data_IF_932366937643
#
_entry.id   IF_932366937643
#
_cell.length_a   1.000
_cell.length_b   1.000
_cell.length_c   1.000
_cell.angle_alpha   90.00
_cell.angle_beta   90.00
_cell.angle_gamma   90.00
#
_symmetry.space_group_name_H-M   'P 1'
#
loop_
_entity.id
_entity.type
_entity.pdbx_description
1 polymer ?
#
# COMPACT_ATOMS: atom_id res chain seq x y z
N UNK A 1 -66.74 -14.57 58.11
CA UNK A 1 -66.77 -13.56 57.27
C UNK A 1 -66.04 -12.87 56.10
N UNK A 2 -66.81 -11.79 55.50
CA UNK A 2 -66.83 -11.92 54.06
C UNK A 2 -65.39 -11.22 54.09
N UNK A 3 -64.57 -10.41 53.11
CA UNK A 3 -64.96 -10.39 51.73
C UNK A 3 -63.10 -11.33 50.88
N UNK A 4 -63.22 -10.81 49.47
CA UNK A 4 -63.48 -9.89 48.50
C UNK A 4 -63.15 -10.47 47.20
N UNK A 5 -63.48 -9.77 46.19
CA UNK A 5 -62.64 -9.50 44.81
C UNK A 5 -62.59 -8.35 44.40
N UNK A 6 -62.50 -7.92 42.90
CA UNK A 6 -61.78 -8.65 41.93
C UNK A 6 -61.32 -8.50 40.70
N UNK A 7 -60.55 -7.96 39.34
CA UNK A 7 -61.20 -7.68 38.73
C UNK A 7 -60.61 -8.29 36.97
N UNK A 8 -61.20 -9.06 36.03
CA UNK A 8 -61.05 -8.62 35.15
C UNK A 8 -59.73 -9.37 34.11
N UNK A 9 -60.24 -9.78 32.74
CA UNK A 9 -61.11 -10.55 32.01
C UNK A 9 -60.42 -11.69 30.94
N UNK A 10 -60.87 -12.59 30.84
CA UNK A 10 -62.25 -13.66 30.07
C UNK A 10 -62.06 -13.14 28.64
N UNK A 11 -62.77 -13.84 27.69
CA UNK A 11 -63.13 -14.91 27.70
C UNK A 11 -62.47 -15.73 26.17
N UNK A 12 -62.58 -17.12 26.23
CA UNK A 12 -63.08 -18.49 26.36
C UNK A 12 -64.19 -18.70 24.53
N UNK A 13 -63.81 -19.75 24.63
CA UNK A 13 -65.18 -20.44 22.86
C UNK A 13 -65.06 -19.68 21.82
N UNK A 14 -65.28 -20.32 20.68
CA UNK A 14 -65.30 -21.72 19.83
C UNK A 14 -67.58 -21.76 20.24
N UNK A 15 -67.82 -21.26 18.79
CA UNK A 15 -69.12 -21.20 18.24
C UNK A 15 -69.20 -20.55 17.28
N UNK A 16 -70.47 -19.81 16.22
CA UNK A 16 -70.69 -21.06 15.67
C UNK A 16 -71.25 -20.66 14.08
N UNK A 17 -71.75 -21.29 13.36
CA UNK A 17 -71.88 -20.77 11.88
C UNK A 17 -73.57 -20.56 11.23
N UNK A 18 -73.25 -19.42 10.94
CA UNK A 18 -75.10 -19.27 9.82
C UNK A 18 -74.72 -17.52 9.13
N UNK A 19 -75.59 -18.07 8.31
CA UNK A 19 -76.09 -18.18 6.93
C UNK A 19 -75.43 -17.24 5.82
N UNK A 20 -74.91 -17.75 4.53
CA UNK A 20 -75.44 -18.21 3.63
C UNK A 20 -76.29 -17.58 2.47
N UNK A 21 -75.58 -17.83 1.32
CA UNK A 21 -75.86 -17.47 -0.12
C UNK A 21 -76.24 -16.35 -0.53
N UNK A 22 -75.56 -15.64 -1.61
CA UNK A 22 -76.12 -14.93 -3.33
C UNK A 22 -74.94 -14.93 -3.63
N UNK A 23 -74.78 -15.77 -4.90
CA UNK A 23 -74.74 -15.51 -6.41
C UNK A 23 -73.37 -15.03 -6.71
N UNK A 24 -72.63 -15.77 -6.93
CA UNK A 24 -72.41 -16.83 -7.91
C UNK A 24 -72.42 -15.72 -9.82
N UNK A 25 -70.91 -15.02 -10.31
CA UNK A 25 -70.96 -15.02 -11.16
C UNK A 25 -69.12 -14.81 -11.74
N UNK A 26 -68.18 -15.88 -12.24
CA UNK A 26 -67.67 -15.92 -12.98
C UNK A 26 -66.85 -14.75 -13.06
N UNK A 27 -65.32 -14.79 -12.33
CA UNK A 27 -64.23 -15.35 -13.84
C UNK A 27 -64.14 -15.26 -15.20
N UNK A 28 -62.98 -14.01 -14.96
CA UNK A 28 -62.30 -14.18 -16.77
C UNK A 28 -61.05 -13.11 -15.87
N UNK A 29 -60.01 -13.16 -15.18
CA UNK A 29 -58.62 -12.80 -15.57
C UNK A 29 -58.10 -12.91 -14.27
N UNK A 30 -57.67 -14.42 -14.66
CA UNK A 30 -56.13 -14.94 -13.39
C UNK A 30 -55.95 -16.44 -14.43
N UNK A 31 -55.69 -16.04 -15.31
CA UNK A 31 -55.08 -17.40 -16.40
C UNK A 31 -54.12 -17.07 -17.18
N UNK A 32 -53.38 -16.09 -17.16
CA UNK A 32 -52.31 -15.64 -18.35
C UNK A 32 -51.15 -14.67 -17.57
N UNK A 33 -51.01 -15.38 -16.62
CA UNK A 33 -49.69 -15.25 -15.99
C UNK A 33 -48.91 -16.17 -15.03
N UNK A 34 -48.99 -17.14 -15.78
CA UNK A 34 -47.77 -18.44 -15.67
C UNK A 34 -47.54 -19.21 -16.58
N UNK A 35 -47.04 -18.66 -17.45
CA UNK A 35 -46.22 -19.46 -18.32
C UNK A 35 -44.72 -18.95 -18.06
N UNK A 36 -43.92 -20.36 -17.54
CA UNK A 36 -42.26 -20.12 -17.40
C UNK A 36 -41.67 -19.85 -18.82
N UNK A 37 -40.67 -19.69 -19.03
CA UNK A 37 -40.21 -20.21 -20.06
C UNK A 37 -39.18 -21.18 -19.53
N UNK A 38 -39.35 -22.54 -20.59
CA UNK A 38 -38.44 -23.24 -20.34
C UNK A 38 -37.04 -23.01 -20.53
N UNK A 39 -36.37 -22.62 -20.25
CA UNK A 39 -34.82 -22.34 -20.43
C UNK A 39 -33.83 -23.94 -20.45
N UNK A 40 -33.82 -24.15 -21.47
CA UNK A 40 -32.61 -25.40 -21.78
C UNK A 40 -31.50 -24.90 -21.47
N UNK A 41 -30.84 -24.82 -20.43
CA UNK A 41 -29.87 -24.94 -19.43
C UNK A 41 -28.81 -25.73 -20.51
N UNK A 42 -28.34 -25.38 -21.77
CA UNK A 42 -27.10 -26.09 -22.00
C UNK A 42 -26.29 -25.80 -21.11
N UNK A 43 -26.07 -27.46 -20.39
CA UNK A 43 -24.92 -27.28 -19.23
C UNK A 43 -23.52 -27.41 -19.89
N UNK A 44 -23.18 -26.28 -20.61
CA UNK A 44 -21.53 -26.64 -21.20
C UNK A 44 -20.83 -26.67 -19.59
N UNK A 45 -20.75 -27.32 -18.62
CA UNK A 45 -19.70 -27.55 -17.74
C UNK A 45 -18.46 -26.98 -18.23
N UNK A 46 -18.58 -26.35 -18.18
CA UNK A 46 -16.48 -25.11 -18.92
C UNK A 46 -15.74 -25.41 -17.57
N UNK A 47 -15.62 -26.49 -17.05
CA UNK A 47 -14.07 -26.99 -16.69
C UNK A 47 -13.39 -25.91 -16.22
N UNK A 48 -13.21 -25.43 -14.81
CA UNK A 48 -12.19 -24.76 -13.89
C UNK A 48 -11.06 -25.71 -13.65
N UNK A 49 -10.74 -26.47 -14.58
CA UNK A 49 -10.02 -28.26 -14.20
C UNK A 49 -8.66 -28.31 -14.60
N UNK A 50 -7.50 -27.05 -14.27
CA UNK A 50 -6.46 -27.07 -14.67
C UNK A 50 -5.80 -26.19 -13.28
N UNK A 51 -6.31 -25.66 -12.60
CA UNK A 51 -5.75 -24.80 -10.99
C UNK A 51 -5.14 -25.50 -10.26
N UNK A 52 -5.59 -27.20 -9.63
CA UNK A 52 -5.31 -27.36 -8.58
C UNK A 52 -3.55 -28.02 -8.49
N UNK A 53 -3.12 -27.70 -10.25
CA UNK A 53 -1.78 -28.44 -10.20
C UNK A 53 -0.59 -27.30 -9.70
N UNK A 54 -1.44 -25.85 -9.98
CA UNK A 54 -0.92 -24.78 -9.55
C UNK A 54 -0.71 -24.53 -8.03
N UNK A 55 -1.28 -25.28 -7.58
CA UNK A 55 -1.75 -24.16 -5.88
C UNK A 55 -1.04 -24.67 -4.66
N UNK A 56 -0.19 -25.83 -4.92
CA UNK A 56 0.86 -26.42 -4.25
C UNK A 56 2.88 -24.89 -4.90
N UNK A 57 2.54 -24.48 -5.85
CA UNK A 57 3.67 -23.73 -6.39
C UNK A 57 3.47 -22.86 -5.94
N UNK A 58 4.92 -22.18 -4.86
CA UNK A 58 4.74 -21.08 -4.55
C UNK A 58 5.53 -19.90 -4.87
N UNK A 59 5.16 -18.69 -5.29
CA UNK A 59 5.80 -18.33 -6.26
C UNK A 59 6.92 -17.76 -6.03
N UNK A 60 8.20 -17.85 -6.76
CA UNK A 60 9.59 -17.80 -6.42
C UNK A 60 9.88 -16.44 -5.64
N UNK A 61 9.32 -14.96 -6.32
CA UNK A 61 9.43 -13.71 -5.87
C UNK A 61 7.84 -13.44 -5.43
N UNK A 62 7.56 -12.50 -4.62
CA UNK A 62 6.66 -11.62 -3.75
C UNK A 62 6.47 -10.85 -5.05
N UNK A 63 5.03 -11.19 -5.33
CA UNK A 63 4.49 -10.08 -6.58
C UNK A 63 4.08 -8.47 -5.95
N UNK A 64 5.00 -7.12 -6.42
CA UNK A 64 4.80 -6.03 -5.89
C UNK A 64 2.85 -5.88 -5.85
N UNK A 65 2.91 -4.76 -4.67
CA UNK A 65 1.38 -4.16 -4.48
C UNK A 65 0.37 -5.44 -4.63
N UNK A 66 0.80 -6.85 -4.43
CA UNK A 66 -0.33 -8.10 -3.82
C UNK A 66 -1.33 -7.56 -2.36
N UNK A 67 -2.02 -8.08 -2.42
CA UNK A 67 -2.90 -7.85 -0.71
C UNK A 67 -1.71 -9.39 0.19
N UNK A 68 -1.36 -8.56 0.98
CA UNK A 68 -0.80 -9.91 2.53
C UNK A 68 -1.45 -10.32 3.08
N UNK A 69 -3.14 -10.31 2.80
CA UNK A 69 -3.92 -11.13 3.60
C UNK A 69 -4.42 -10.19 4.53
N UNK A 70 -3.68 -8.97 5.21
CA UNK A 70 -3.49 -7.96 6.10
C UNK A 70 -4.22 -6.54 5.46
N UNK A 71 -5.22 -5.63 6.21
CA UNK A 71 -6.28 -4.88 5.53
C UNK A 71 -5.59 -3.51 5.06
N UNK A 72 -5.34 -2.97 3.91
CA UNK A 72 -4.55 -2.06 3.89
C UNK A 72 -3.36 -2.06 3.65
N UNK A 73 -2.18 -3.25 3.65
CA UNK A 73 -1.21 -3.93 3.63
C UNK A 73 -1.20 -4.79 2.35
N UNK A 74 0.21 -4.14 1.45
CA UNK A 74 0.32 -4.71 0.01
C UNK A 74 1.42 -5.19 0.43
N UNK A 75 1.94 -5.77 -0.68
CA UNK A 75 3.56 -6.46 -1.00
C UNK A 75 4.24 -5.05 -1.29
N UNK A 76 5.31 -5.22 -0.83
CA UNK A 76 6.52 -3.98 -0.88
C UNK A 76 7.28 -4.49 -2.22
N UNK A 77 7.52 -3.66 -3.13
CA UNK A 77 8.91 -3.80 -4.58
C UNK A 77 10.33 -4.36 -3.66
N UNK A 78 10.61 -3.47 -3.09
CA UNK A 78 11.96 -3.77 -2.51
C UNK A 78 12.03 -3.16 -1.22
N UNK A 79 12.00 -4.11 -0.42
CA UNK A 79 11.49 -4.09 0.55
C UNK A 79 13.02 -3.83 1.80
N UNK A 80 13.94 -4.86 1.18
CA UNK A 80 15.24 -4.83 1.68
C UNK A 80 16.06 -3.11 1.66
N UNK A 81 16.40 -2.84 0.30
CA UNK A 81 16.74 -1.70 0.93
C UNK A 81 16.14 -0.57 1.36
N UNK A 82 14.95 -0.76 1.47
CA UNK A 82 13.89 0.02 2.20
C UNK A 82 14.31 0.25 3.50
N UNK A 83 14.47 -1.28 4.15
CA UNK A 83 15.01 -1.26 5.65
C UNK A 83 16.34 -1.33 6.07
N UNK A 84 17.31 -1.05 4.90
CA UNK A 84 18.44 -0.82 5.46
C UNK A 84 18.67 0.97 5.32
N UNK A 85 17.88 1.15 4.41
CA UNK A 85 17.48 3.16 4.58
C UNK A 85 16.95 3.54 6.02
N UNK A 86 16.02 2.78 6.37
CA UNK A 86 15.23 3.50 7.76
C UNK A 86 16.19 2.70 8.72
N UNK A 87 17.04 1.97 9.02
CA UNK A 87 17.65 1.14 10.01
C UNK A 87 19.11 1.98 10.19
N UNK A 88 19.51 2.17 9.03
CA UNK A 88 21.08 3.32 8.95
C UNK A 88 20.56 4.81 9.17
N UNK A 89 19.64 5.17 9.38
CA UNK A 89 18.41 6.39 9.11
C UNK A 89 18.80 6.35 10.74
N UNK A 90 17.73 5.77 10.86
CA UNK A 90 17.51 6.12 12.53
C UNK A 90 18.70 5.73 13.70
N UNK A 91 19.45 4.72 13.31
CA UNK A 91 20.56 4.90 13.51
C UNK A 91 21.60 6.31 13.43
N UNK A 92 21.64 7.17 12.20
CA UNK A 92 21.80 8.28 12.37
C UNK A 92 21.30 9.44 13.27
N UNK A 93 19.82 9.32 13.35
CA UNK A 93 19.27 10.06 14.40
C UNK A 93 19.94 9.93 15.77
N UNK A 94 19.92 8.66 16.11
CA UNK A 94 20.21 8.02 17.56
C UNK A 94 21.79 9.05 18.04
N UNK A 95 22.68 9.23 17.18
CA UNK A 95 23.69 10.14 17.39
C UNK A 95 23.69 11.11 17.95
N UNK A 96 22.26 11.52 18.28
CA UNK A 96 22.11 12.88 18.81
C UNK A 96 21.97 12.93 20.16
N UNK A 97 21.09 11.70 20.93
CA UNK A 97 21.25 11.26 21.99
C UNK A 97 22.18 10.94 22.83
N UNK A 98 22.71 11.17 24.31
CA UNK A 98 23.67 10.45 25.01
C UNK A 98 23.45 9.35 25.06
N UNK A 99 25.11 8.82 24.93
CA UNK A 99 25.12 7.60 25.22
C UNK A 99 24.78 6.41 26.43
N UNK A 100 24.48 7.34 27.19
CA UNK A 100 24.10 6.91 28.69
C UNK A 100 22.42 6.53 28.69
N UNK A 101 21.78 6.81 27.59
CA UNK A 101 20.23 7.04 27.57
C UNK A 101 19.86 5.57 27.18
N UNK A 102 19.35 4.86 27.87
CA UNK A 102 18.45 3.25 27.43
C UNK A 102 17.51 3.28 26.45
N UNK A 103 16.42 4.24 26.47
CA UNK A 103 16.35 4.92 25.10
C UNK A 103 17.50 4.32 23.69
N UNK A 104 17.99 5.31 23.73
CA UNK A 104 19.33 5.16 22.81
C UNK A 104 20.06 3.90 22.79
N UNK A 105 20.74 3.12 24.15
CA UNK A 105 21.38 1.39 24.18
C UNK A 105 20.25 0.84 23.53
N UNK A 106 19.16 0.04 24.00
CA UNK A 106 17.63 -0.36 23.63
C UNK A 106 17.69 -0.40 22.19
N UNK A 107 17.47 1.19 21.42
CA UNK A 107 17.09 0.82 20.00
C UNK A 107 18.04 0.62 19.51
N UNK A 108 19.30 1.07 19.46
CA UNK A 108 20.60 0.82 18.92
C UNK A 108 21.12 -1.04 18.98
N UNK A 109 20.58 -1.23 19.86
CA UNK A 109 21.14 -2.83 20.03
C UNK A 109 20.11 -3.65 19.11
N UNK A 110 18.67 -3.37 19.18
CA UNK A 110 17.67 -3.69 18.25
C UNK A 110 18.18 -3.37 16.68
N UNK A 111 18.27 -2.05 16.47
CA UNK A 111 18.45 -1.92 15.00
C UNK A 111 19.48 -2.41 14.02
N UNK A 112 20.64 -2.31 14.97
CA UNK A 112 22.08 -3.74 14.72
C UNK A 112 21.80 -4.75 14.10
N UNK A 113 20.79 -5.34 15.40
CA UNK A 113 20.61 -6.68 15.05
C UNK A 113 19.65 -7.50 13.90
N UNK A 114 18.81 -6.20 13.92
CA UNK A 114 18.04 -5.83 12.37
C UNK A 114 18.73 -6.34 11.09
N UNK A 115 19.35 -4.87 10.97
CA UNK A 115 20.10 -4.74 9.89
C UNK A 115 21.18 -5.57 9.45
N UNK A 116 21.79 -6.64 10.21
CA UNK A 116 22.60 -7.42 10.49
C UNK A 116 21.84 -9.01 9.37
N UNK A 117 20.64 -9.28 10.26
CA UNK A 117 19.55 -10.02 9.76
C UNK A 117 19.57 -9.65 8.04
N UNK A 118 18.96 -8.36 7.91
CA UNK A 118 18.46 -7.66 6.34
C UNK A 118 19.86 -8.12 5.68
N UNK A 119 20.84 -7.25 5.69
CA UNK A 119 22.07 -7.08 5.43
C UNK A 119 22.60 -8.61 4.74
N UNK A 120 22.44 -9.77 5.62
CA UNK A 120 23.08 -11.19 5.13
C UNK A 120 22.69 -11.81 4.11
N UNK A 121 21.23 -11.71 4.25
CA UNK A 121 19.92 -11.88 2.39
C UNK A 121 20.31 -11.39 1.70
N UNK A 122 21.44 -11.50 0.85
CA UNK A 122 21.67 -10.66 -0.86
C UNK A 122 20.57 -11.63 -1.72
N UNK A 123 20.22 -10.46 -2.86
CA UNK A 123 19.47 -11.37 -4.07
C UNK A 123 20.54 -12.09 -5.00
N UNK A 124 19.73 -12.72 -5.54
CA UNK A 124 20.26 -13.37 -6.51
C UNK A 124 20.87 -12.23 -7.77
N UNK A 125 22.06 -12.20 -8.44
CA UNK A 125 23.08 -10.98 -9.10
C UNK A 125 22.75 -9.54 -8.57
N UNK A 126 22.66 -9.59 -6.82
CA UNK A 126 23.20 -8.29 -6.77
C UNK A 126 24.53 -7.83 -6.71
N UNK A 127 25.80 -8.84 -6.48
CA UNK A 127 27.05 -7.95 -6.73
C UNK A 127 26.93 -7.39 -8.26
N UNK A 128 26.69 -8.13 -9.05
CA UNK A 128 26.55 -7.33 -10.70
C UNK A 128 25.48 -6.71 -10.61
N UNK A 129 24.66 -5.92 -10.10
CA UNK A 129 23.73 -4.88 -10.27
C UNK A 129 24.62 -3.68 -9.15
N UNK A 130 25.92 -4.31 -8.16
CA UNK A 130 26.29 -3.45 -7.44
C UNK A 130 27.47 -2.80 -8.25
N UNK A 131 27.64 -3.85 -9.11
CA UNK A 131 28.97 -3.11 -9.73
C UNK A 131 28.60 -2.00 -11.21
N UNK A 132 27.04 -2.22 -11.77
CA UNK A 132 26.42 -1.33 -12.69
C UNK A 132 26.03 -0.07 -11.60
N UNK A 133 25.55 0.00 -10.41
CA UNK A 133 25.04 0.93 -9.71
C UNK A 133 26.48 2.00 -9.52
N UNK A 134 27.53 1.54 -9.16
CA UNK A 134 28.78 2.42 -9.07
C UNK A 134 29.15 2.48 -9.60
N UNK A 135 29.74 1.94 -11.49
CA UNK A 135 30.18 2.55 -12.42
C UNK A 135 28.80 3.51 -12.64
N UNK A 136 27.79 3.57 -12.74
CA UNK A 136 26.33 4.60 -13.29
C UNK A 136 26.88 5.78 -11.89
N UNK A 137 27.09 5.99 -11.05
CA UNK A 137 27.06 6.64 -9.52
C UNK A 137 28.85 7.47 -9.64
N UNK A 138 29.55 6.67 -10.36
CA UNK A 138 31.09 6.90 -10.87
C UNK A 138 31.24 8.05 -11.64
N UNK A 139 30.14 8.07 -12.73
CA UNK A 139 30.19 8.40 -13.98
C UNK A 139 29.57 10.03 -13.98
N UNK A 140 28.40 9.76 -12.74
CA UNK A 140 27.77 11.35 -12.70
C UNK A 140 27.92 11.67 -11.33
N UNK A 141 28.86 12.33 -10.71
CA UNK A 141 28.96 12.42 -9.07
C UNK A 141 28.03 13.55 -8.95
N UNK A 142 28.15 14.27 -9.37
CA UNK A 142 26.63 15.83 -8.80
C UNK A 142 25.91 15.33 -9.32
N UNK A 143 24.99 14.29 -9.96
CA UNK A 143 23.75 13.42 -10.29
C UNK A 143 23.42 13.18 -8.82
N UNK A 144 24.29 13.07 -7.98
CA UNK A 144 24.16 11.87 -6.94
C UNK A 144 24.33 12.19 -5.87
N UNK A 145 25.00 13.58 -5.65
CA UNK A 145 25.66 14.24 -4.56
C UNK A 145 24.59 14.44 -3.88
N UNK A 146 23.14 14.80 -4.20
CA UNK A 146 21.56 14.92 -3.60
C UNK A 146 20.92 13.66 -2.91
N UNK A 147 21.62 12.53 -3.07
CA UNK A 147 21.22 11.33 -2.62
C UNK A 147 22.01 10.67 -1.81
N UNK A 148 23.57 11.37 -1.37
CA UNK A 148 24.38 10.84 -0.42
C UNK A 148 24.08 11.30 0.77
N UNK A 149 23.71 10.06 2.06
CA UNK A 149 23.98 10.44 3.36
C UNK A 149 24.89 10.85 4.08
N UNK A 150 24.64 11.64 5.27
CA UNK A 150 25.61 12.13 5.77
C UNK A 150 27.38 11.08 5.97
N UNK A 151 26.85 9.58 5.93
CA UNK A 151 27.92 8.57 6.46
C UNK A 151 28.90 8.24 4.98
N UNK A 152 28.15 9.14 3.81
CA UNK A 152 29.00 8.48 2.45
C UNK A 152 28.05 7.42 1.97
N UNK A 153 27.35 7.08 2.65
CA UNK A 153 26.51 6.12 1.43
C UNK A 153 25.60 6.58 0.74
N UNK A 154 24.51 5.94 -0.42
CA UNK A 154 23.62 6.18 -1.14
C UNK A 154 22.91 5.48 -0.06
N UNK A 155 21.48 6.28 -0.86
CA UNK A 155 19.57 6.23 -0.22
C UNK A 155 19.68 5.36 -1.17
N UNK A 156 19.64 3.98 -1.54
CA UNK A 156 19.33 3.10 -1.94
C UNK A 156 17.26 3.00 -1.85
N UNK A 157 16.68 3.87 -1.30
CA UNK A 157 15.41 3.71 -0.86
C UNK A 157 14.57 4.47 -2.14
N UNK A 158 14.39 3.75 -3.45
CA UNK A 158 13.18 4.33 -4.38
C UNK A 158 12.27 3.64 -4.22
N UNK A 159 11.08 5.06 -3.71
CA UNK A 159 9.83 4.95 -3.36
C UNK A 159 9.38 4.30 -5.12
N UNK A 160 8.84 3.19 -4.56
CA UNK A 160 8.04 2.74 -6.27
C UNK A 160 6.22 3.12 -5.74
N UNK A 161 6.21 4.06 -6.67
CA UNK A 161 4.58 3.97 -6.04
C UNK A 161 3.49 2.79 -7.13
N UNK A 162 2.00 2.50 -6.72
CA UNK A 162 1.41 1.61 -7.79
C UNK A 162 0.96 2.73 -8.57
N UNK A 163 0.94 2.63 -9.82
CA UNK A 163 0.25 3.55 -10.61
C UNK A 163 -1.16 3.28 -11.02
N UNK A 164 -1.78 4.46 -10.09
CA UNK A 164 -2.88 4.12 -10.44
C UNK A 164 -3.54 4.38 -11.71
N UNK A 165 -3.15 4.39 -13.03
CA UNK A 165 -3.48 4.69 -14.26
C UNK A 165 -3.57 3.69 -14.71
N UNK A 166 -3.83 2.84 -14.31
CA UNK A 166 -5.15 1.66 -15.16
C UNK A 166 -5.79 2.40 -15.98
N UNK A 167 -6.85 3.27 -15.51
CA UNK A 167 -7.37 4.06 -16.08
C UNK A 167 -6.20 4.57 -17.78
N UNK A 168 -6.58 3.62 -19.08
CA UNK A 168 -5.85 3.72 -19.75
C UNK A 168 -5.22 5.09 -20.37
N UNK A 169 -6.46 6.05 -20.05
CA UNK A 169 -6.58 7.51 -20.23
C UNK A 169 -4.82 8.50 -19.54
N UNK A 170 -4.66 7.85 -18.75
CA UNK A 170 -3.25 7.91 -17.61
C UNK A 170 -1.99 7.84 -18.40
N UNK A 171 -1.87 7.02 -19.61
CA UNK A 171 -0.73 6.33 -20.15
C UNK A 171 -1.12 7.45 -21.73
N UNK A 172 -1.86 7.86 -22.00
CA UNK A 172 -2.30 7.95 -23.43
C UNK A 172 -1.91 9.67 -23.97
N UNK A 173 -1.15 10.16 -22.76
CA UNK A 173 -0.05 11.77 -23.49
C UNK A 173 0.93 11.79 -23.21
N UNK A 174 2.02 11.30 -23.75
CA UNK A 174 3.10 11.65 -23.69
C UNK A 174 4.11 13.42 -24.49
N UNK A 175 2.56 13.63 -24.87
CA UNK A 175 2.93 15.15 -25.01
C UNK A 175 3.92 15.33 -26.78
N UNK A 176 3.11 13.93 -27.49
CA UNK A 176 3.27 14.07 -29.17
C UNK A 176 3.16 15.59 -29.71
N UNK A 177 3.89 15.58 -30.04
CA UNK A 177 4.37 17.18 -30.73
C UNK A 177 3.46 17.66 -31.69
N UNK A 178 2.56 18.86 -31.99
CA UNK A 178 2.06 19.07 -32.56
C UNK A 178 1.93 18.72 -34.12
N UNK A 179 1.48 17.50 -34.67
CA UNK A 179 1.37 17.38 -36.18
C UNK A 179 0.93 18.53 -36.73
N UNK A 180 0.67 18.68 -38.07
CA UNK A 180 0.55 19.44 -39.21
C UNK A 180 -0.94 19.19 -39.41
N UNK A 181 -2.33 19.15 -38.46
CA UNK A 181 -3.49 19.01 -39.06
C UNK A 181 -3.69 19.40 -40.08
N UNK A 182 -4.30 19.02 -40.98
CA UNK A 182 -4.63 19.51 -41.97
C UNK A 182 -6.59 19.54 -42.23
N UNK A 183 -6.95 19.45 -41.05
CA UNK A 183 -8.65 19.47 -41.05
C UNK A 183 -9.34 21.19 -40.59
N UNK A 184 -9.08 21.54 -41.68
CA UNK A 184 -9.70 23.14 -41.50
C UNK A 184 -9.80 23.78 -42.96
N UNK A 185 -10.65 24.68 -43.38
CA UNK A 185 -10.48 25.21 -44.75
C UNK A 185 -8.94 25.30 -45.95
N UNK A 186 -9.30 24.75 -46.64
CA UNK A 186 -8.22 24.41 -47.89
C UNK A 186 -7.37 25.36 -47.68
N UNK A 187 -6.09 25.60 -46.77
CA UNK A 187 -4.95 26.49 -47.28
C UNK A 187 -4.41 26.23 -49.00
N UNK A 188 -3.36 27.08 -49.13
CA UNK A 188 -2.79 27.34 -50.37
C UNK A 188 -1.55 26.74 -49.68
N UNK A 189 -0.93 26.64 -50.98
CA UNK A 189 0.32 25.48 -50.86
C UNK A 189 1.40 26.19 -49.97
N UNK A 190 1.77 27.62 -50.54
CA UNK A 190 2.26 28.56 -49.51
C UNK A 190 1.82 28.36 -48.43
N UNK A 191 0.87 28.98 -47.86
CA UNK A 191 0.26 29.40 -46.66
C UNK A 191 0.45 27.92 -45.52
N UNK A 192 0.34 26.98 -46.24
CA UNK A 192 0.91 25.46 -45.67
C UNK A 192 2.39 25.54 -45.40
N UNK A 193 3.20 25.39 -46.40
CA UNK A 193 4.77 25.63 -46.35
C UNK A 193 4.75 26.42 -44.57
N UNK A 194 4.14 28.64 -44.91
CA UNK A 194 4.35 29.01 -43.46
C UNK A 194 4.18 28.80 -42.61
N UNK A 195 2.91 27.70 -42.55
CA UNK A 195 2.08 26.94 -41.20
C UNK A 195 3.07 25.77 -40.56
N UNK A 196 3.76 24.89 -41.70
CA UNK A 196 4.84 23.76 -41.22
C UNK A 196 6.03 24.46 -40.77
N UNK A 197 6.18 25.60 -41.24
CA UNK A 197 7.84 26.12 -40.62
C UNK A 197 7.28 26.73 -39.20
N UNK A 198 6.26 27.38 -39.09
CA UNK A 198 6.20 28.05 -37.80
C UNK A 198 5.72 26.60 -36.86
N UNK A 199 5.05 25.62 -36.94
CA UNK A 199 4.98 24.36 -36.32
C UNK A 199 6.45 23.69 -35.91
N UNK A 200 7.52 23.40 -36.75
CA UNK A 200 8.18 23.60 -36.89
C UNK A 200 9.76 24.44 -36.18
N UNK A 201 9.79 25.45 -36.21
CA UNK A 201 10.20 26.39 -35.53
C UNK A 201 9.47 26.73 -33.96
N UNK A 202 8.18 26.40 -34.26
CA UNK A 202 7.86 26.08 -32.49
C UNK A 202 8.17 25.14 -31.72
N UNK A 203 8.46 23.94 -32.58
CA UNK A 203 8.81 22.30 -31.60
C UNK A 203 10.61 21.99 -31.76
N UNK A 204 10.88 23.19 -32.95
CA UNK A 204 12.86 23.05 -33.09
C UNK A 204 13.33 24.43 -31.99
N UNK A 205 11.89 24.70 -31.03
CA UNK A 205 12.52 25.81 -30.04
C UNK A 205 13.81 25.19 -29.26
N UNK A 206 14.54 25.61 -29.35
CA UNK A 206 15.72 24.76 -29.27
C UNK A 206 16.05 24.10 -27.84
N UNK A 207 16.62 23.09 -27.41
CA UNK A 207 16.61 22.45 -25.87
C UNK A 207 17.58 23.41 -25.16
N UNK A 208 16.93 24.44 -24.87
CA UNK A 208 17.04 25.63 -23.71
C UNK A 208 16.42 25.16 -22.53
N UNK A 209 17.44 25.49 -21.06
CA UNK A 209 17.63 25.24 -20.07
C UNK A 209 16.32 25.69 -19.39
N UNK A 210 15.49 25.61 -20.30
CA UNK A 210 13.89 26.19 -19.31
C UNK A 210 13.04 25.26 -18.74
N UNK A 211 13.55 24.72 -17.54
CA UNK A 211 13.03 24.37 -16.17
C UNK A 211 11.32 23.49 -16.24
N UNK A 212 11.16 23.16 -17.65
CA UNK A 212 9.87 22.17 -17.38
C UNK A 212 9.92 20.71 -18.12
N UNK A 213 11.09 20.56 -18.02
CA UNK A 213 11.79 18.76 -18.64
C UNK A 213 11.80 18.00 -17.02
N UNK A 214 10.74 17.14 -16.39
CA UNK A 214 11.32 16.62 -15.45
C UNK A 214 12.74 15.43 -15.51
N UNK A 215 13.39 15.69 -14.96
CA UNK A 215 14.76 14.82 -15.31
C UNK A 215 14.17 13.59 -14.37
N UNK A 216 13.18 12.83 -15.48
CA UNK A 216 12.63 11.28 -14.92
C UNK A 216 13.94 10.76 -14.37
N UNK A 217 13.74 10.52 -12.88
CA UNK A 217 15.43 10.08 -12.37
C UNK A 217 15.37 8.50 -12.34
N UNK A 218 15.61 7.92 -13.98
CA UNK A 218 14.97 6.08 -14.12
C UNK A 218 16.28 5.63 -13.52
N UNK A 219 16.35 5.04 -12.21
CA UNK A 219 17.29 4.16 -11.91
C UNK A 219 17.10 2.97 -12.02
N UNK A 220 18.25 2.13 -11.92
CA UNK A 220 17.87 0.12 -11.90
C UNK A 220 17.78 0.50 -10.46
N UNK A 221 16.45 -0.26 -9.94
CA UNK A 221 16.13 -0.81 -8.61
C UNK A 221 16.55 -2.73 -8.51
N UNK A 222 17.04 -2.71 -7.38
CA UNK A 222 17.88 -3.34 -6.92
C UNK A 222 17.41 -5.09 -6.75
N UNK A 223 17.79 -5.94 -7.60
CA UNK A 223 17.11 -7.25 -7.80
C UNK A 223 15.76 -7.53 -6.59
N UNK A 224 14.78 -8.33 -7.12
CA UNK A 224 14.50 -8.73 -6.15
C UNK A 224 14.22 -9.69 -5.09
N UNK A 225 14.29 -9.87 -3.54
CA UNK A 225 14.21 -11.05 -3.10
C UNK A 225 13.67 -12.16 -3.44
N UNK A 226 14.27 -13.39 -2.65
CA UNK A 226 13.37 -14.85 -3.50
C UNK A 226 12.13 -14.54 -2.25
N UNK A 227 10.97 -15.73 -2.36
CA UNK A 227 10.69 -15.35 -1.51
C UNK A 227 10.77 -16.46 0.00
N UNK A 228 11.49 -17.38 0.02
CA UNK A 228 11.73 -17.95 0.87
C UNK A 228 13.31 -17.40 1.72
N UNK A 229 13.99 -16.33 0.78
CA UNK A 229 15.01 -15.29 1.62
C UNK A 229 13.81 -14.21 2.40
N UNK A 230 12.87 -14.09 2.05
CA UNK A 230 11.68 -12.93 3.06
C UNK A 230 11.38 -13.68 4.13
N UNK A 231 11.01 -14.96 3.99
CA UNK A 231 10.07 -15.70 4.77
C UNK A 231 11.98 -16.06 6.04
N UNK A 232 13.02 -16.04 5.46
CA UNK A 232 13.81 -15.89 6.70
C UNK A 232 14.07 -14.90 7.05
N UNK A 233 14.30 -13.89 6.36
CA UNK A 233 14.39 -12.53 7.41
C UNK A 233 12.95 -12.71 8.61
N UNK A 234 11.93 -12.69 8.13
CA UNK A 234 10.69 -12.59 8.72
C UNK A 234 10.90 -13.46 10.10
N UNK A 235 10.99 -14.91 10.16
CA UNK A 235 11.69 -15.61 11.26
C UNK A 235 12.99 -15.25 12.39
N UNK A 236 13.48 -14.91 11.64
CA UNK A 236 15.08 -14.39 12.07
C UNK A 236 14.38 -13.12 12.62
N UNK A 237 14.02 -12.36 12.38
CA UNK A 237 13.20 -10.85 13.38
C UNK A 237 12.00 -11.48 14.22
N UNK A 238 11.02 -12.04 13.92
CA UNK A 238 10.03 -12.99 14.96
C UNK A 238 9.36 -11.53 14.99
N UNK A 239 9.01 -10.80 14.27
CA UNK A 239 7.92 -9.72 14.75
C UNK A 239 6.73 -9.42 13.03
N UNK A 240 6.16 -10.73 12.93
CA UNK A 240 5.61 -10.50 11.92
C UNK A 240 5.92 -10.50 10.45
N UNK A 241 5.20 -9.75 9.07
CA UNK A 241 5.60 -9.88 7.65
C UNK A 241 6.36 -8.34 7.31
N UNK A 242 7.26 -8.66 6.64
CA UNK A 242 8.24 -7.78 5.69
C UNK A 242 7.52 -6.31 6.06
N UNK A 243 6.89 -6.21 5.13
CA UNK A 243 5.48 -5.21 5.72
C UNK A 243 5.37 -4.36 6.67
N UNK A 244 5.54 -5.31 7.40
CA UNK A 244 5.19 -4.64 8.90
C UNK A 244 6.02 -4.15 10.04
N UNK A 245 7.47 -5.02 9.53
CA UNK A 245 8.16 -4.65 10.30
C UNK A 245 9.14 -2.91 9.32
N UNK A 246 8.65 -2.73 7.80
CA UNK A 246 8.75 -1.92 7.81
C UNK A 246 8.38 -0.71 8.71
N UNK A 247 6.68 -0.58 8.35
CA UNK A 247 6.00 0.05 9.16
C UNK A 247 6.39 0.74 10.69
N UNK A 248 7.07 -0.47 11.76
CA UNK A 248 7.35 -0.37 12.16
C UNK A 248 8.97 0.08 12.57
N UNK A 249 9.57 0.49 11.59
CA UNK A 249 10.77 1.06 11.50
C UNK A 249 10.60 2.74 10.65
N UNK A 250 9.72 3.17 10.25
CA UNK A 250 9.12 4.00 9.67
C UNK A 250 8.46 4.58 11.13
N UNK A 251 8.02 4.19 12.09
CA UNK A 251 7.27 5.12 13.20
C UNK A 251 8.86 4.64 14.09
N UNK A 252 9.40 4.19 13.92
CA UNK A 252 10.51 4.25 14.88
C UNK A 252 10.91 5.39 14.84
N UNK A 253 11.91 5.70 13.07
CA UNK A 253 12.29 6.71 12.63
C UNK A 253 11.45 8.33 13.36
N UNK A 254 10.10 8.28 13.45
CA UNK A 254 9.15 9.17 13.56
C UNK A 254 9.12 9.42 15.43
N UNK A 255 9.08 8.28 15.63
CA UNK A 255 9.40 8.68 17.35
C UNK A 255 10.69 8.96 17.81
N UNK A 256 11.74 8.41 17.14
CA UNK A 256 13.34 9.21 17.37
C UNK A 256 13.33 11.17 17.26
N UNK A 257 12.23 10.97 16.50
CA UNK A 257 12.53 12.91 16.20
C UNK A 257 11.69 13.39 17.75
N UNK A 258 10.38 12.92 17.61
CA UNK A 258 9.84 13.09 18.85
C UNK A 258 10.49 12.84 20.65
N UNK A 259 10.98 11.84 20.73
CA UNK A 259 11.57 11.46 22.34
C UNK A 259 12.88 12.52 22.06
N UNK A 260 13.57 12.91 20.86
CA UNK A 260 14.81 14.23 21.29
C UNK A 260 13.58 15.14 21.10
N UNK A 261 12.65 15.70 20.97
CA UNK A 261 12.38 16.73 21.37
C UNK A 261 11.73 16.94 22.92
N UNK A 262 11.08 16.12 22.98
CA UNK A 262 10.93 15.73 24.70
C UNK A 262 12.18 15.30 25.65
N UNK A 263 13.19 15.27 25.32
CA UNK A 263 14.57 15.18 25.99
C UNK A 263 14.09 13.94 26.72
N UNK A 264 13.48 12.71 26.59
CA UNK A 264 13.03 11.51 27.60
C UNK A 264 14.34 10.73 28.82
N UNK A 265 15.68 11.56 28.22
CA UNK A 265 17.04 11.16 29.43
C UNK A 265 17.09 12.10 30.36
N UNK A 266 16.15 12.92 30.38
CA UNK A 266 16.63 13.80 31.54
C UNK A 266 15.98 13.25 32.89
N UNK A 267 15.96 13.82 34.07
CA UNK A 267 15.23 13.47 34.87
C UNK A 267 14.19 13.93 35.05
N UNK A 268 13.24 13.15 35.82
CA UNK A 268 11.37 13.45 35.97
C UNK A 268 11.28 14.65 36.35
N UNK A 269 10.64 15.64 35.52
CA UNK A 269 9.85 16.84 35.45
C UNK A 269 9.62 16.83 36.80
N UNK A 270 8.49 16.40 36.94
CA UNK A 270 7.41 16.22 38.04
C UNK A 270 7.44 15.30 38.81
N UNK A 271 8.32 14.97 40.08
CA UNK A 271 8.09 14.13 41.04
C UNK A 271 6.36 13.95 41.62
N UNK A 272 5.94 12.22 41.84
CA UNK A 272 4.44 12.37 42.09
C UNK A 272 4.44 12.91 43.69
N UNK A 273 3.60 13.18 43.70
CA UNK A 273 3.31 13.59 44.94
C UNK A 273 3.04 12.40 46.25
N UNK A 274 3.47 12.17 47.73
CA UNK A 274 3.48 11.59 48.68
C UNK A 274 1.79 10.33 48.89
N UNK A 275 1.67 9.31 48.09
CA UNK A 275 0.42 8.75 47.94
C UNK A 275 -0.34 8.56 47.07
N UNK A 276 0.22 9.18 45.52
CA UNK A 276 -0.34 9.13 44.34
C UNK A 276 -0.29 8.05 43.67
N UNK A 277 0.42 6.97 44.19
CA UNK A 277 0.66 5.74 43.55
C UNK A 277 0.61 4.61 44.59
N UNK A 278 0.20 5.04 46.04
CA UNK A 278 -0.18 3.81 46.55
C UNK A 278 -2.03 3.29 46.82
N UNK A 279 -1.86 2.53 46.23
CA UNK A 279 -3.07 1.57 45.98
C UNK A 279 -3.76 0.56 46.98
N UNK A 280 -5.03 0.34 47.22
CA UNK A 280 -5.73 -0.67 47.85
C UNK A 280 -4.69 -2.21 47.91
N UNK A 281 -4.12 -1.91 49.13
CA UNK A 281 -3.50 -3.01 49.69
C UNK A 281 -4.08 -4.51 50.17
N UNK A 282 -4.39 -5.33 49.53
CA UNK A 282 -5.43 -6.59 50.61
C UNK A 282 -4.90 -6.83 52.06
N UNK A 283 -4.96 -6.02 52.93
CA UNK A 283 -4.56 -6.40 54.37
C UNK A 283 -4.85 -5.73 55.41
N UNK A 284 -5.10 -4.32 55.06
CA UNK A 284 -5.31 -3.19 56.10
C UNK A 284 -6.90 -2.82 55.84
#
# INVERSE_FOLDING_TARGET
MLPLLPHIAELLLIRAPTVELARRLTLTNWALRNQQPSIIIHTTTTMRSTLRLLANVKPRYLEPFTPTGLTGLFTHPSPRPTLIFLYTNTLQKLQSFPETSAYRQSVEALTRHRLQIVESQKPPGFDAWLERAKKTIGAEPERFAQLQLKNGAFAYAASQERDFSDEARGKEWDGEGMSATTEGPTRTAAEEAEWIKIIEEGSESAANETDFHEVSMKWESEPALEADQISEIEQKIGAGLIEEIIQVAEAESKLVDELYKAKVWEELEEKPAPGQWTYFERGN
#
